data_IF_860148389261
#
_entry.id   IF_860148389261
#
_cell.length_a   1.000
_cell.length_b   1.000
_cell.length_c   1.000
_cell.angle_alpha   90.00
_cell.angle_beta   90.00
_cell.angle_gamma   90.00
#
_symmetry.space_group_name_H-M   'P 1'
#
loop_
_entity.id
_entity.type
_entity.pdbx_description
1 polymer ?
#
# COMPACT_ATOMS: atom_id res chain seq x y z
N UNK A 1 13.65 -9.09 6.52
CA UNK A 1 13.85 -10.60 6.97
C UNK A 1 12.68 -10.21 8.14
N UNK A 2 11.96 -10.46 8.37
CA UNK A 2 10.98 -10.21 9.50
C UNK A 2 11.23 -10.73 10.91
N UNK A 3 11.83 -10.50 11.99
CA UNK A 3 12.20 -11.41 13.21
C UNK A 3 10.68 -11.87 14.00
N UNK A 4 11.10 -13.28 14.17
CA UNK A 4 9.77 -13.75 14.97
C UNK A 4 9.79 -13.33 16.75
N UNK A 5 11.02 -11.86 16.52
CA UNK A 5 10.61 -11.75 17.97
C UNK A 5 9.95 -10.48 17.70
N UNK A 6 9.39 -9.86 16.94
CA UNK A 6 8.98 -8.65 16.79
C UNK A 6 7.08 -8.30 17.37
N UNK A 7 6.62 -10.30 17.37
CA UNK A 7 5.60 -10.49 17.90
C UNK A 7 5.85 -11.00 19.40
N UNK A 8 6.70 -10.58 19.89
CA UNK A 8 6.86 -10.97 21.24
C UNK A 8 6.40 -9.81 21.95
N UNK A 9 6.60 -8.34 21.52
CA UNK A 9 5.44 -6.98 21.58
C UNK A 9 4.30 -6.89 20.83
N UNK A 10 3.07 -6.59 21.86
CA UNK A 10 2.20 -6.13 21.08
C UNK A 10 2.20 -4.87 20.14
N UNK A 11 2.74 -4.21 19.90
CA UNK A 11 2.99 -2.97 19.00
C UNK A 11 3.28 -3.78 17.53
N UNK A 12 4.00 -5.13 17.70
CA UNK A 12 4.02 -6.04 17.19
C UNK A 12 2.86 -6.81 16.08
N UNK A 13 2.03 -7.28 16.81
CA UNK A 13 0.02 -7.40 16.55
C UNK A 13 -0.31 -6.70 15.84
N UNK A 14 -0.19 -6.14 14.44
CA UNK A 14 -1.53 -5.17 13.80
C UNK A 14 -2.43 -5.94 13.64
N UNK A 15 -3.33 -5.29 13.23
CA UNK A 15 -4.47 -6.00 12.87
C UNK A 15 -5.32 -5.50 10.87
N UNK A 16 -5.29 -6.74 10.67
CA UNK A 16 -5.54 -6.46 8.92
C UNK A 16 -6.76 -5.84 9.09
N UNK A 17 -7.42 -4.94 8.31
CA UNK A 17 -8.91 -4.72 8.31
C UNK A 17 -9.46 -4.74 7.08
N UNK A 18 -10.55 -5.28 7.21
CA UNK A 18 -11.69 -5.88 6.04
C UNK A 18 -12.78 -4.80 5.98
N UNK A 19 -13.19 -4.78 4.67
CA UNK A 19 -14.26 -3.62 4.62
C UNK A 19 -15.66 -4.74 4.81
N UNK A 20 -16.63 -4.20 4.93
CA UNK A 20 -17.98 -5.15 5.27
C UNK A 20 -18.25 -6.37 4.74
N UNK A 21 -17.80 -6.36 3.47
CA UNK A 21 -17.74 -7.70 2.68
C UNK A 21 -17.03 -8.39 3.02
N UNK A 22 -16.18 -8.55 3.96
CA UNK A 22 -14.89 -9.37 4.46
C UNK A 22 -13.54 -9.13 2.85
N UNK A 23 -13.71 -8.03 1.72
CA UNK A 23 -12.83 -7.94 1.08
C UNK A 23 -11.57 -6.88 2.01
N UNK A 24 -10.28 -6.98 2.05
CA UNK A 24 -9.23 -6.09 2.65
C UNK A 24 -9.40 -4.45 2.14
N UNK A 25 -9.82 -3.75 3.22
CA UNK A 25 -9.82 -2.38 2.95
C UNK A 25 -9.41 -1.98 1.70
N UNK A 26 -7.87 -1.97 2.12
CA UNK A 26 -6.66 -1.84 0.94
C UNK A 26 -6.09 -2.99 0.93
N UNK A 27 -5.44 -3.31 -0.20
CA UNK A 27 -4.26 -4.56 -1.01
C UNK A 27 -2.80 -3.58 -0.90
N UNK A 28 -2.99 -2.17 -0.91
CA UNK A 28 -1.42 -1.60 -0.96
C UNK A 28 -1.36 0.34 -1.06
N UNK A 29 -0.96 0.09 -0.07
CA UNK A 29 -0.43 -0.64 1.26
C UNK A 29 -1.34 -1.67 1.97
N UNK A 30 -1.06 -2.54 2.41
CA UNK A 30 -2.06 -3.20 3.23
C UNK A 30 -2.82 -2.17 4.25
N UNK A 31 -4.18 -2.28 4.55
CA UNK A 31 -4.70 -1.57 5.67
C UNK A 31 -4.37 -2.46 6.88
N UNK A 32 -3.71 -1.94 7.96
CA UNK A 32 -3.07 -2.87 8.93
C UNK A 32 -3.72 -1.48 9.89
N UNK A 33 -4.00 -2.02 10.92
CA UNK A 33 -3.98 -1.26 11.89
C UNK A 33 -3.64 -1.49 13.24
N UNK A 34 -2.73 -0.77 13.82
CA UNK A 34 -2.32 -0.71 15.37
C UNK A 34 -3.55 -1.66 16.14
N UNK A 35 -2.63 -2.54 17.31
CA UNK A 35 -3.93 -3.11 17.96
C UNK A 35 -4.75 -2.60 18.77
N UNK A 36 -4.02 -1.12 19.49
CA UNK A 36 -5.16 -0.19 19.86
C UNK A 36 -5.87 0.24 19.28
N UNK A 37 -5.63 0.88 18.34
CA UNK A 37 -6.48 1.41 17.52
C UNK A 37 -7.65 0.43 16.74
N UNK A 38 -7.51 -1.00 16.68
CA UNK A 38 -8.49 -2.32 16.25
C UNK A 38 -9.07 -2.22 17.80
N UNK A 39 -8.55 -2.18 18.92
CA UNK A 39 -8.89 -2.73 20.37
C UNK A 39 -10.31 -1.42 20.50
N UNK A 40 -9.89 -0.13 20.35
CA UNK A 40 -10.78 0.58 20.43
C UNK A 40 -11.81 0.69 19.48
N UNK A 41 -11.89 0.19 17.97
CA UNK A 41 -12.61 0.50 17.45
C UNK A 41 -13.78 -0.73 17.64
N UNK A 42 -13.53 -1.45 18.17
CA UNK A 42 -14.33 -2.96 18.83
C UNK A 42 -15.22 -2.47 19.43
N UNK A 43 -14.67 -1.90 20.66
CA UNK A 43 -15.25 -0.64 21.66
C UNK A 43 -16.15 0.32 21.44
N UNK A 44 -16.06 0.94 20.72
CA UNK A 44 -16.48 1.74 19.64
C UNK A 44 -17.55 1.05 18.61
N UNK A 45 -18.15 -0.49 19.05
CA UNK A 45 -19.04 -1.08 18.39
C UNK A 45 -18.69 -0.97 16.52
N UNK A 46 -17.76 -0.48 15.66
CA UNK A 46 -17.43 -0.05 14.45
C UNK A 46 -16.80 -1.54 13.75
N UNK A 47 -15.94 -2.79 14.50
CA UNK A 47 -15.84 -3.22 13.90
C UNK A 47 -16.14 -4.52 14.72
N UNK A 48 -15.95 -5.82 14.10
CA UNK A 48 -16.13 -6.78 14.59
C UNK A 48 -14.69 -7.67 14.35
N UNK A 49 -14.88 -8.48 15.46
CA UNK A 49 -13.39 -9.45 15.10
C UNK A 49 -13.56 -10.82 14.54
N UNK A 50 -12.64 -10.81 13.55
CA UNK A 50 -13.31 -11.95 12.54
C UNK A 50 -12.03 -13.09 12.86
N UNK A 51 -10.60 -12.69 13.30
CA UNK A 51 -9.34 -13.33 14.08
C UNK A 51 -8.74 -12.81 14.92
N UNK A 52 -8.39 -13.85 15.13
CA UNK A 52 -7.68 -13.15 16.93
C UNK A 52 -6.09 -13.99 16.97
N UNK A 53 -4.88 -12.95 17.21
CA UNK A 53 -3.53 -13.80 17.67
C UNK A 53 -3.82 -14.81 19.21
N UNK A 54 -2.88 -15.55 19.30
CA UNK A 54 -3.23 -16.38 20.44
C UNK A 54 -2.06 -15.81 21.84
N UNK A 55 -1.90 -13.99 21.52
CA UNK A 55 -1.15 -13.33 22.02
C UNK A 55 -3.15 -12.43 22.72
N UNK A 56 -3.03 -12.51 24.55
CA UNK A 56 -3.69 -11.70 25.28
C UNK A 56 -3.20 -10.21 25.56
N UNK A 57 -4.29 -9.33 25.73
CA UNK A 57 -3.76 -7.94 26.38
C UNK A 57 -4.67 -7.79 27.66
N UNK A 58 -4.49 -7.57 28.90
CA UNK A 58 -4.91 -7.00 29.93
C UNK A 58 -4.95 -6.02 30.62
N UNK A 59 -6.44 -5.74 30.87
CA UNK A 59 -6.59 -4.72 32.17
C UNK A 59 -7.31 -4.88 33.07
N UNK A 60 -7.12 -3.84 34.33
CA UNK A 60 -7.72 -4.52 35.42
C UNK A 60 -9.14 -5.13 35.39
N UNK A 61 -10.27 -5.00 34.20
CA UNK A 61 -11.46 -5.68 34.08
C UNK A 61 -11.52 -6.44 32.64
N UNK A 62 -10.54 -5.99 31.88
CA UNK A 62 -10.87 -7.21 30.92
C UNK A 62 -9.52 -7.96 30.63
N UNK A 63 -9.63 -9.50 30.35
CA UNK A 63 -8.68 -9.97 29.24
C UNK A 63 -9.34 -9.94 27.95
N UNK A 64 -8.25 -9.60 26.87
CA UNK A 64 -9.12 -10.34 25.65
C UNK A 64 -7.62 -10.85 24.74
N UNK A 65 -7.98 -11.47 23.92
CA UNK A 65 -7.37 -11.61 22.63
C UNK A 65 -6.89 -10.85 21.81
N UNK A 66 -5.53 -10.32 21.16
CA UNK A 66 -5.28 -9.49 20.42
C UNK A 66 -5.82 -9.28 19.18
N UNK A 67 -6.94 -8.81 18.61
CA UNK A 67 -7.42 -9.05 16.92
C UNK A 67 -6.07 -9.05 15.92
N UNK A 68 -6.44 -10.22 15.27
CA UNK A 68 -5.10 -10.11 13.93
C UNK A 68 -6.25 -9.57 12.87
N UNK A 69 -7.57 -9.93 12.28
CA UNK A 69 -8.15 -9.46 11.65
C UNK A 69 -9.73 -9.05 11.85
N UNK A 70 -10.33 -7.91 11.57
CA UNK A 70 -10.95 -7.16 11.97
C UNK A 70 -11.92 -6.73 10.49
N UNK A 71 -13.28 -7.15 10.60
CA UNK A 71 -14.25 -6.37 9.63
C UNK A 71 -15.09 -5.44 9.70
N UNK A 72 -15.36 -4.20 9.05
CA UNK A 72 -15.51 -3.29 9.49
C UNK A 72 -17.58 -3.38 9.63
N UNK A 73 -17.99 -3.06 10.33
CA UNK A 73 -19.65 -2.90 10.32
C UNK A 73 -20.66 -2.06 9.32
N UNK A 74 -19.43 -1.43 9.03
CA UNK A 74 -20.30 -0.30 7.85
C UNK A 74 -19.18 -0.51 6.68
N UNK A 75 -19.68 -0.91 5.45
CA UNK A 75 -19.21 -0.69 4.29
C UNK A 75 -18.81 0.57 3.76
N UNK A 76 -17.27 0.57 3.70
CA UNK A 76 -16.86 1.89 2.95
C UNK A 76 -16.80 1.44 1.51
N UNK A 77 -17.09 2.30 0.55
CA UNK A 77 -16.92 2.68 -0.94
C UNK A 77 -15.03 2.67 -1.18
N UNK A 78 -15.12 1.70 -1.51
CA UNK A 78 -13.50 2.13 -2.29
C UNK A 78 -13.11 3.38 -3.19
N UNK A 79 -12.59 4.34 -2.60
CA UNK A 79 -12.52 5.33 -3.97
C UNK A 79 -11.92 4.80 -5.39
N UNK A 80 -12.52 5.06 -6.43
CA UNK A 80 -12.29 4.98 -8.25
C UNK A 80 -10.66 5.42 -8.29
N UNK A 81 -10.31 6.50 -7.96
CA UNK A 81 -9.06 7.00 -8.46
C UNK A 81 -8.29 7.25 -6.58
N UNK A 82 -7.06 6.63 -6.83
CA UNK A 82 -6.22 6.38 -5.69
C UNK A 82 -5.81 7.90 -5.17
N UNK A 83 -5.86 8.43 -3.49
CA UNK A 83 -4.69 9.74 -3.40
C UNK A 83 -3.38 9.64 -4.18
N UNK A 84 -2.89 11.02 -5.02
CA UNK A 84 -1.84 11.24 -5.70
C UNK A 84 -0.49 11.15 -4.07
N UNK A 85 -0.13 10.03 -3.90
CA UNK A 85 1.27 9.92 -2.88
C UNK A 85 2.11 8.86 -3.77
N UNK A 86 3.48 9.42 -3.06
CA UNK A 86 4.96 9.09 -3.19
C UNK A 86 4.45 7.40 -3.79
N UNK A 87 4.17 6.94 -2.80
CA UNK A 87 4.01 4.79 -2.67
C UNK A 87 2.86 4.39 -3.91
N UNK A 88 2.18 5.43 -3.93
CA UNK A 88 0.76 4.97 -4.96
C UNK A 88 1.38 5.55 -6.37
N UNK A 89 2.55 6.46 -6.74
CA UNK A 89 3.39 6.69 -8.09
C UNK A 89 4.65 5.79 -8.47
N UNK A 90 5.34 5.55 -6.95
CA UNK A 90 5.94 4.19 -7.39
C UNK A 90 5.61 2.90 -7.54
N UNK A 91 4.13 2.68 -6.84
CA UNK A 91 3.86 1.64 -7.61
C UNK A 91 3.19 1.89 -8.88
N UNK A 92 2.50 2.55 -9.25
CA UNK A 92 2.05 2.41 -11.05
C UNK A 92 3.37 2.31 -11.78
N UNK A 93 4.17 3.03 -11.50
CA UNK A 93 5.46 2.49 -11.88
C UNK A 93 6.44 1.19 -11.56
N UNK A 94 5.94 0.38 -10.92
CA UNK A 94 6.18 -0.79 -10.69
C UNK A 94 7.32 -0.82 -9.85
N UNK A 95 7.24 0.32 -9.30
CA UNK A 95 9.52 0.56 -8.36
C UNK A 95 10.40 0.31 -9.34
N UNK A 96 9.78 1.08 -10.43
CA UNK A 96 11.36 1.29 -11.58
C UNK A 96 11.31 2.70 -12.25
N UNK A 97 12.43 3.44 -12.61
CA UNK A 97 12.82 3.93 -13.40
C UNK A 97 12.03 4.34 -14.42
N UNK A 98 11.52 5.23 -14.78
CA UNK A 98 10.56 5.24 -16.16
C UNK A 98 11.55 5.68 -16.77
N UNK A 99 12.83 6.08 -16.92
CA UNK A 99 13.67 6.51 -17.97
C UNK A 99 14.95 5.12 -18.33
N UNK A 100 15.01 4.48 -17.26
CA UNK A 100 16.52 3.67 -17.73
C UNK A 100 15.85 2.08 -17.20
N UNK A 101 15.16 2.02 -16.18
CA UNK A 101 14.34 0.66 -15.38
C UNK A 101 14.76 0.59 -14.37
N UNK A 102 15.57 1.06 -13.68
CA UNK A 102 16.43 0.74 -12.86
C UNK A 102 15.55 1.15 -11.17
N UNK A 103 15.87 -0.23 -10.57
CA UNK A 103 14.56 0.27 -9.16
C UNK A 103 15.31 1.00 -7.89
N UNK A 104 16.67 1.29 -7.93
CA UNK A 104 17.13 1.69 -7.20
C UNK A 104 17.06 3.20 -7.15
N UNK A 105 17.30 3.97 -5.34
CA UNK A 105 17.25 5.43 -5.62
C UNK A 105 16.06 5.74 -5.96
N UNK A 106 15.12 5.62 -6.18
CA UNK A 106 13.83 5.94 -6.80
C UNK A 106 13.41 7.69 -5.97
N UNK A 107 13.31 8.60 -6.94
CA UNK A 107 12.54 9.77 -6.46
C UNK A 107 11.27 10.23 -7.73
N UNK A 108 11.03 11.12 -7.54
CA UNK A 108 9.78 11.75 -8.43
C UNK A 108 10.90 12.81 -9.37
N UNK A 109 10.42 12.64 -10.57
CA UNK A 109 10.41 13.79 -11.85
C UNK A 109 9.33 14.67 -12.38
N UNK A 110 8.98 15.77 -12.35
CA UNK A 110 8.17 16.14 -13.62
C UNK A 110 8.58 15.97 -14.87
N UNK A 111 8.08 15.56 -15.43
CA UNK A 111 7.89 14.99 -17.14
C UNK A 111 8.67 16.46 -18.11
N UNK A 112 6.91 17.55 -17.46
CA UNK A 112 7.31 18.85 -17.95
C UNK A 112 7.56 19.57 -16.36
N UNK A 113 8.87 20.50 -16.72
CA UNK A 113 9.38 20.87 -15.45
C UNK A 113 8.70 21.83 -14.85
N UNK A 114 8.52 22.17 -13.54
CA UNK A 114 7.36 23.25 -13.10
C UNK A 114 8.42 24.01 -13.50
N UNK A 115 9.41 24.82 -13.41
CA UNK A 115 9.84 25.90 -14.66
C UNK A 115 9.77 26.67 -15.80
N UNK A 116 9.04 25.28 -16.33
CA UNK A 116 8.39 25.51 -17.39
C UNK A 116 6.77 25.36 -17.23
N UNK A 117 5.78 25.20 -16.39
CA UNK A 117 4.73 25.54 -15.62
C UNK A 117 4.07 24.19 -16.12
N UNK A 118 5.28 23.14 -15.54
CA UNK A 118 4.82 21.74 -15.41
C UNK A 118 3.73 21.53 -13.62
N UNK A 119 2.74 20.83 -13.76
CA UNK A 119 2.08 21.07 -12.61
C UNK A 119 2.14 19.52 -11.76
N UNK A 120 2.60 19.49 -10.52
CA UNK A 120 2.30 18.27 -9.64
C UNK A 120 0.94 17.27 -9.86
N UNK A 121 1.31 16.77 -10.75
CA UNK A 121 -0.36 15.90 -11.40
C UNK A 121 0.15 13.91 -11.64
N UNK A 122 -0.87 13.24 -11.65
CA UNK A 122 -0.49 11.98 -12.26
C UNK A 122 0.24 11.80 -13.96
N UNK A 123 -0.43 12.82 -14.35
CA UNK A 123 -0.28 12.69 -16.09
C UNK A 123 1.07 13.49 -15.85
N UNK A 124 1.94 14.11 -15.08
CA UNK A 124 2.98 14.93 -15.86
C UNK A 124 4.07 14.67 -14.50
N UNK A 125 3.94 13.40 -13.41
CA UNK A 125 4.94 13.06 -12.33
C UNK A 125 5.93 11.56 -12.88
N UNK A 126 6.41 11.40 -13.12
CA UNK A 126 6.94 9.79 -13.06
C UNK A 126 8.28 9.67 -12.12
N UNK A 127 8.22 8.15 -11.84
CA UNK A 127 8.99 8.15 -11.07
C UNK A 127 10.54 7.64 -12.11
N UNK A 128 11.86 8.01 -11.44
CA UNK A 128 12.88 8.03 -11.76
C UNK A 128 13.67 7.93 -10.45
N UNK A 129 15.19 7.36 -11.18
CA UNK A 129 15.96 7.35 -10.18
C UNK A 129 16.80 8.58 -10.35
N UNK A 130 17.71 8.75 -9.12
CA UNK A 130 18.49 9.44 -8.53
C UNK A 130 18.96 9.93 -9.99
N UNK A 131 20.18 9.25 -10.44
CA UNK A 131 21.29 9.59 -11.62
C UNK A 131 19.99 10.12 -13.14
N UNK A 132 19.17 9.43 -13.10
CA UNK A 132 18.15 9.72 -14.37
C UNK A 132 17.53 10.83 -14.14
N UNK A 133 17.37 11.60 -13.41
CA UNK A 133 17.04 13.19 -12.44
C UNK A 133 17.47 13.78 -12.45
N UNK A 134 18.65 14.11 -12.25
CA UNK A 134 19.93 14.64 -12.31
C UNK A 134 20.09 15.18 -13.41
N UNK A 135 20.87 13.38 -14.30
CA UNK A 135 20.71 14.03 -15.94
C UNK A 135 19.75 14.68 -16.41
N UNK A 136 18.46 14.93 -15.96
CA UNK A 136 17.24 15.51 -16.98
C UNK A 136 17.37 16.43 -16.14
N UNK A 137 17.66 17.43 -15.21
CA UNK A 137 18.68 18.24 -14.90
C UNK A 137 17.24 19.77 -15.31
N UNK A 138 15.86 20.02 -14.49
CA UNK A 138 15.39 20.60 -15.19
C UNK A 138 14.86 20.69 -16.61
N UNK A 139 15.14 20.07 -17.09
CA UNK A 139 14.96 20.33 -19.09
C UNK A 139 14.08 18.96 -18.97
N UNK A 140 12.89 19.15 -20.25
CA UNK A 140 11.93 17.67 -20.97
C UNK A 140 12.76 16.78 -21.25
N UNK A 141 12.09 15.56 -21.46
CA UNK A 141 12.66 14.38 -21.69
C UNK A 141 13.31 14.55 -23.36
N UNK A 142 12.73 15.61 -23.94
CA UNK A 142 13.39 15.29 -25.64
C UNK A 142 14.90 16.76 -25.29
N UNK A 143 14.60 17.36 -24.56
CA UNK A 143 15.79 18.94 -24.59
C UNK A 143 16.69 17.97 -23.62
N UNK A 144 16.43 17.19 -22.67
CA UNK A 144 17.50 16.14 -22.16
C UNK A 144 18.35 14.62 -22.94
N UNK A 145 17.68 14.86 -24.30
CA UNK A 145 17.85 13.98 -25.14
C UNK A 145 17.80 12.04 -23.88
N UNK A 146 16.45 12.25 -23.47
CA UNK A 146 16.01 11.05 -22.94
C UNK A 146 14.58 10.38 -23.51
N UNK A 147 14.17 9.44 -23.46
CA UNK A 147 12.84 9.00 -23.34
C UNK A 147 11.98 8.41 -22.14
N UNK A 148 11.09 8.61 -21.73
CA UNK A 148 9.66 7.91 -20.74
C UNK A 148 9.52 6.76 -21.23
N UNK A 149 10.01 5.57 -20.70
CA UNK A 149 9.27 4.58 -21.16
C UNK A 149 7.45 4.42 -21.21
N UNK A 150 7.25 4.87 -20.38
CA UNK A 150 5.82 4.77 -20.24
C UNK A 150 5.45 6.25 -20.13
N UNK A 151 4.35 6.56 -20.83
CA UNK A 151 3.96 8.10 -20.75
C UNK A 151 3.17 7.95 -19.20
N UNK A 152 3.28 8.92 -17.81
CA UNK A 152 2.28 9.20 -16.77
C UNK A 152 0.93 9.26 -16.99
N UNK A 153 0.36 8.63 -16.21
CA UNK A 153 -1.26 8.61 -16.15
C UNK A 153 -1.57 8.55 -14.76
N UNK A 154 -3.50 8.75 -14.81
CA UNK A 154 -3.82 8.75 -13.73
C UNK A 154 -4.27 7.20 -13.54
N UNK A 155 -3.67 6.65 -12.60
CA UNK A 155 -4.30 4.73 -12.30
C UNK A 155 -5.61 4.91 -11.34
N UNK A 156 -6.68 4.15 -11.99
CA UNK A 156 -7.61 3.26 -11.16
C UNK A 156 -6.99 2.61 -9.81
N UNK A 157 -7.74 2.39 -9.08
CA UNK A 157 -7.72 2.10 -7.39
C UNK A 157 -7.24 0.26 -8.02
N UNK A 158 -8.09 -0.20 -9.04
CA UNK A 158 -7.90 -1.60 -9.19
C UNK A 158 -6.60 -1.92 -10.04
N UNK A 159 -6.04 -1.12 -11.05
CA UNK A 159 -5.03 -0.81 -11.59
C UNK A 159 -3.86 -0.95 -10.79
N UNK A 160 -3.82 -0.06 -9.87
CA UNK A 160 -2.63 -0.18 -8.41
C UNK A 160 -2.59 -1.73 -7.53
N UNK A 161 -3.98 -2.24 -7.22
CA UNK A 161 -3.95 -3.11 -6.90
C UNK A 161 -3.24 -4.36 -7.68
N UNK A 162 -3.94 -4.82 -8.75
CA UNK A 162 -3.50 -5.41 -9.84
C UNK A 162 -1.38 -5.52 -9.74
N UNK A 163 -1.27 -4.30 -9.39
CA UNK A 163 0.25 -3.70 -10.02
C UNK A 163 0.98 -4.25 -8.18
N UNK A 164 0.13 -4.07 -7.56
CA UNK A 164 0.65 -4.47 -5.98
C UNK A 164 0.81 -5.81 -5.83
N UNK A 165 0.34 -6.76 -6.40
CA UNK A 165 0.05 -8.26 -6.82
C UNK A 165 1.42 -9.15 -6.99
N UNK A 166 2.22 -8.14 -7.79
CA UNK A 166 3.52 -8.26 -7.85
C UNK A 166 4.48 -8.20 -7.11
N UNK A 167 4.06 -7.56 -5.88
CA UNK A 167 5.19 -7.14 -5.06
C UNK A 167 4.27 -7.13 -3.50
N UNK A 168 3.87 -8.80 -3.42
CA UNK A 168 3.74 -8.99 -1.93
C UNK A 168 4.51 -8.74 -0.83
N UNK A 169 3.72 -7.79 0.74
CA UNK A 169 4.43 -7.47 1.40
C UNK A 169 5.78 -8.32 1.92
N UNK A 170 6.55 -8.33 2.26
CA UNK A 170 7.73 -9.25 3.10
C UNK A 170 7.29 -9.98 4.58
N UNK A 171 5.97 -9.55 4.86
CA UNK A 171 5.71 -10.61 5.62
C UNK A 171 3.67 -10.58 5.60
N UNK A 172 3.18 -11.83 5.93
CA UNK A 172 2.09 -12.08 6.21
C UNK A 172 1.64 -13.04 7.12
N UNK A 173 0.73 -12.40 8.34
CA UNK A 173 0.50 -12.91 9.38
C UNK A 173 -0.31 -14.86 8.28
N UNK A 174 -0.44 -15.80 8.98
CA UNK A 174 -1.05 -16.59 8.74
C UNK A 174 -2.55 -16.64 8.79
N UNK A 175 -3.47 -16.13 9.32
CA UNK A 175 -4.77 -15.10 9.95
C UNK A 175 -5.49 -14.67 8.93
N UNK A 176 -4.21 -13.67 7.99
CA UNK A 176 -4.46 -13.13 7.06
C UNK A 176 -4.43 -13.67 5.85
N UNK A 177 -4.19 -14.79 5.23
CA UNK A 177 -3.76 -15.49 3.59
C UNK A 177 -5.32 -15.66 3.38
N UNK A 178 -5.89 -16.25 4.28
CA UNK A 178 -7.44 -16.55 3.38
C UNK A 178 -8.57 -14.82 2.78
N UNK A 179 -8.09 -14.22 3.31
CA UNK A 179 -8.48 -13.00 2.98
C UNK A 179 -7.29 -11.85 2.06
N UNK A 180 -6.40 -12.57 1.63
CA UNK A 180 -5.84 -11.90 0.75
C UNK A 180 -5.52 -12.87 -0.53
N UNK A 181 -5.67 -14.09 -0.56
CA UNK A 181 -5.99 -14.48 -1.91
C UNK A 181 -6.89 -15.44 -2.59
N UNK A 182 -8.01 -14.76 -1.93
CA UNK A 182 -9.53 -15.42 -2.13
C UNK A 182 -9.86 -15.32 -3.25
N UNK A 183 -9.31 -14.53 -4.44
CA UNK A 183 -9.52 -14.87 -5.95
C UNK A 183 -8.93 -15.78 -6.71
N UNK A 184 -7.57 -16.53 -6.15
CA UNK A 184 -6.87 -17.39 -7.01
C UNK A 184 -7.45 -18.58 -7.34
N UNK A 185 -7.33 -18.79 -8.39
CA UNK A 185 -8.29 -20.01 -9.20
C UNK A 185 -7.50 -21.48 -8.06
N UNK A 186 -8.34 -22.19 -8.13
CA UNK A 186 -8.06 -23.52 -7.73
C UNK A 186 -7.75 -24.18 -8.35
N UNK A 187 -6.55 -24.43 -8.53
CA UNK A 187 -5.99 -25.33 -9.52
C UNK A 187 -6.71 -27.11 -9.46
N UNK A 188 -7.39 -27.42 -10.17
CA UNK A 188 -8.20 -28.31 -9.91
C UNK A 188 -7.48 -29.84 -9.99
#
# INVERSE_FOLDING_TARGET
MYHPDLLRHPEGCPALVLNADYTPLSYYPLSLWPWQTAVKALFLERVDIVAAYEREVHSPSIAMKLPSVIALRQYVRPSEYPAFTRFNLFLRDRFSCQYCGDPRELTFDHVLPRAQGGRTTWDNVATACAPCNLKKGGRTPAQARMHVRRRPFRPTSWQLQEHGRSFPPNYLHESWRDYLYWDIELEA
#
